data_IF_328375489166
#
_entry.id   IF_328375489166
#
_cell.length_a   1.000
_cell.length_b   1.000
_cell.length_c   1.000
_cell.angle_alpha   90.00
_cell.angle_beta   90.00
_cell.angle_gamma   90.00
#
_symmetry.space_group_name_H-M   'P 1'
#
loop_
_entity.id
_entity.type
_entity.pdbx_description
1 polymer ?
#
# COMPACT_ATOMS: atom_id res chain seq x y z
N UNK A 1 -12.25 -0.82 4.41
CA UNK A 1 -11.79 -1.91 4.94
C UNK A 1 -13.16 -3.21 5.77
N UNK A 2 -14.46 -2.55 5.66
CA UNK A 2 -16.17 -3.33 5.58
C UNK A 2 -16.31 -3.94 4.75
N UNK A 3 -16.31 -3.34 3.93
CA UNK A 3 -17.50 -4.47 2.80
C UNK A 3 -16.69 -5.08 2.22
N UNK A 4 -15.51 -5.68 1.98
CA UNK A 4 -15.08 -6.69 1.54
C UNK A 4 -15.07 -7.76 2.66
N UNK A 5 -15.00 -7.54 4.02
CA UNK A 5 -15.17 -8.94 4.73
C UNK A 5 -16.57 -9.19 4.69
N UNK A 6 -17.46 -8.16 5.16
CA UNK A 6 -19.01 -8.23 4.63
C UNK A 6 -19.37 -9.59 3.80
N UNK A 7 -18.87 -9.22 2.31
CA UNK A 7 -19.05 -9.62 1.44
C UNK A 7 -18.73 -11.32 1.49
N UNK A 8 -17.58 -11.47 1.60
CA UNK A 8 -17.20 -12.33 1.84
C UNK A 8 -17.66 -13.47 3.08
N UNK A 9 -18.30 -12.99 4.31
CA UNK A 9 -19.15 -13.30 5.46
C UNK A 9 -17.74 -13.75 6.20
N UNK A 10 -16.69 -12.85 6.21
CA UNK A 10 -15.58 -12.69 7.44
C UNK A 10 -15.70 -12.31 8.07
N UNK A 11 -14.98 -11.97 9.78
CA UNK A 11 -14.68 -10.84 10.25
C UNK A 11 -14.13 -9.97 10.06
N UNK A 12 -14.73 -8.74 10.23
CA UNK A 12 -13.89 -7.23 10.30
C UNK A 12 -12.52 -6.91 11.00
N UNK A 13 -11.35 -6.78 10.59
CA UNK A 13 -10.26 -6.84 11.75
C UNK A 13 -10.50 -5.75 12.40
N UNK A 14 -9.98 -5.54 13.86
CA UNK A 14 -10.32 -5.03 15.14
C UNK A 14 -9.30 -3.95 15.09
N UNK A 15 -7.80 -4.27 14.54
CA UNK A 15 -6.52 -3.59 14.35
C UNK A 15 -6.92 -1.88 13.15
N UNK A 16 -6.25 -1.27 13.84
CA UNK A 16 -6.34 0.07 12.70
C UNK A 16 -4.57 0.70 12.07
N UNK A 17 -4.37 1.24 11.14
CA UNK A 17 -3.56 1.87 10.68
C UNK A 17 -3.65 3.47 10.56
N UNK A 18 -2.72 3.83 10.49
CA UNK A 18 -3.18 5.17 10.33
C UNK A 18 -2.25 5.85 8.63
N UNK A 19 -2.99 6.48 8.14
CA UNK A 19 -2.63 7.30 6.90
C UNK A 19 -1.85 8.51 7.39
N UNK A 20 -0.84 8.37 7.34
CA UNK A 20 -0.14 10.23 7.80
C UNK A 20 0.06 11.09 6.33
N UNK A 21 -0.36 12.08 5.99
CA UNK A 21 0.17 12.98 4.97
C UNK A 21 1.26 13.94 4.80
N UNK A 22 2.12 13.49 4.12
CA UNK A 22 3.46 14.40 3.98
C UNK A 22 3.11 15.45 3.48
N UNK A 23 4.12 16.58 3.54
CA UNK A 23 3.95 18.12 3.20
C UNK A 23 4.91 17.84 1.09
N UNK A 24 6.10 16.43 1.19
CA UNK A 24 6.70 16.52 -0.11
C UNK A 24 6.00 15.22 -0.63
N UNK A 25 6.03 15.15 -2.06
CA UNK A 25 5.22 13.63 -2.64
C UNK A 25 6.25 12.30 -2.09
N UNK A 26 6.03 11.45 -2.14
CA UNK A 26 6.29 10.16 -1.45
C UNK A 26 7.27 9.94 -2.90
N UNK A 27 8.68 9.15 -2.82
CA UNK A 27 8.78 8.58 -4.26
C UNK A 27 9.61 6.96 -3.43
N UNK A 28 9.16 6.10 -4.41
CA UNK A 28 9.35 4.63 -4.58
C UNK A 28 10.37 4.23 -5.34
N UNK A 29 11.43 3.04 -4.93
CA UNK A 29 12.12 2.45 -5.94
C UNK A 29 11.22 1.92 -7.49
N UNK A 30 11.48 1.78 -8.69
CA UNK A 30 10.66 1.43 -9.83
C UNK A 30 11.00 0.01 -9.92
N UNK A 31 12.15 -0.57 -8.79
CA UNK A 31 11.83 -1.94 -8.90
C UNK A 31 12.47 -2.30 -7.55
N UNK A 32 11.81 -3.65 -7.19
CA UNK A 32 12.43 -4.25 -5.81
C UNK A 32 12.84 -6.10 -6.02
N UNK A 33 14.35 -5.76 -5.36
CA UNK A 33 14.52 -7.33 -5.63
C UNK A 33 13.63 -8.31 -4.78
N UNK A 34 13.63 -9.32 -5.63
CA UNK A 34 12.18 -9.92 -4.82
C UNK A 34 13.86 -11.64 -4.82
N UNK A 35 14.01 -12.05 -3.86
CA UNK A 35 15.12 -13.16 -3.28
C UNK A 35 14.94 -14.43 -4.39
N UNK A 36 15.80 -14.64 -4.82
CA UNK A 36 15.94 -15.62 -6.04
C UNK A 36 15.10 -15.70 -7.38
N UNK A 37 14.21 -14.27 -7.57
CA UNK A 37 13.17 -14.56 -8.94
C UNK A 37 13.46 -13.47 -9.54
N UNK A 38 14.54 -12.67 -9.39
CA UNK A 38 14.70 -10.96 -10.10
C UNK A 38 14.17 -9.88 -9.28
N UNK A 39 13.83 -9.10 -9.89
CA UNK A 39 13.76 -7.73 -9.97
C UNK A 39 11.75 -8.00 -10.29
N UNK A 40 10.89 -7.29 -9.08
CA UNK A 40 9.26 -7.12 -9.05
C UNK A 40 9.36 -5.58 -9.90
N UNK A 41 8.85 -4.96 -10.34
CA UNK A 41 8.77 -3.59 -10.70
C UNK A 41 7.05 -3.28 -9.65
N UNK A 42 7.45 -2.03 -9.18
CA UNK A 42 6.88 -1.77 -8.56
C UNK A 42 5.73 -0.69 -9.31
N UNK A 43 4.36 -0.69 -9.22
CA UNK A 43 3.01 -0.37 -9.35
C UNK A 43 3.39 1.33 -9.28
N UNK A 44 3.33 2.10 -10.35
CA UNK A 44 3.48 3.28 -10.33
C UNK A 44 1.97 4.05 -11.28
N UNK A 45 1.17 4.93 -10.23
CA UNK A 45 -0.21 5.68 -10.68
C UNK A 45 0.30 6.78 -11.76
N UNK A 46 1.83 6.95 -12.01
CA UNK A 46 1.90 8.30 -13.13
C UNK A 46 1.44 9.62 -12.00
N UNK A 47 1.13 9.80 -10.72
CA UNK A 47 0.76 10.75 -10.03
C UNK A 47 1.07 10.65 -8.78
N UNK A 48 1.35 12.01 -8.02
CA UNK A 48 1.71 11.94 -7.16
C UNK A 48 1.27 11.40 -5.74
N UNK A 49 1.55 10.79 -5.09
CA UNK A 49 1.33 10.05 -3.55
C UNK A 49 2.02 11.07 -2.23
N UNK A 50 0.67 11.61 -1.75
CA UNK A 50 1.17 12.27 -0.47
C UNK A 50 1.07 11.58 0.92
N UNK A 51 0.10 10.32 0.64
CA UNK A 51 -0.22 9.72 1.46
C UNK A 51 0.44 8.19 2.02
N UNK A 52 1.53 8.22 3.00
CA UNK A 52 1.74 7.05 3.96
C UNK A 52 1.93 6.10 4.63
N UNK A 53 1.36 4.80 5.25
CA UNK A 53 0.95 4.34 5.94
C UNK A 53 1.95 4.07 7.07
N UNK A 54 1.49 4.48 8.59
CA UNK A 54 2.63 4.69 9.59
C UNK A 54 1.84 3.63 10.27
#
# INVERSE_FOLDING_TARGET
>A
SLNGPAFYGLPVNKTFITLEKTTNPLRYDEKIAAGGVGDIAVFNPEREIFWKVS
#
